data_IF_723936229699
#
_entry.id   IF_723936229699
#
_cell.length_a   1.000
_cell.length_b   1.000
_cell.length_c   1.000
_cell.angle_alpha   90.00
_cell.angle_beta   90.00
_cell.angle_gamma   90.00
#
_symmetry.space_group_name_H-M   'P 1'
#
loop_
_entity.id
_entity.type
_entity.pdbx_description
1 polymer ?
#
# COMPACT_ATOMS: atom_id res chain seq x y z
N UNK A 1 -41.86 -23.59 -98.77
CA UNK A 1 -41.08 -24.66 -98.04
C UNK A 1 -40.18 -23.09 -97.50
N UNK A 2 -40.23 -23.43 -96.28
CA UNK A 2 -39.62 -22.43 -94.94
C UNK A 2 -38.08 -23.09 -94.98
N UNK A 3 -36.97 -22.11 -95.45
CA UNK A 3 -35.67 -22.82 -94.96
C UNK A 3 -35.32 -21.55 -93.66
N UNK A 4 -34.89 -22.57 -92.60
CA UNK A 4 -34.96 -22.83 -91.43
C UNK A 4 -33.48 -22.04 -91.29
N UNK A 5 -32.80 -20.95 -90.76
CA UNK A 5 -31.41 -20.61 -91.04
C UNK A 5 -30.59 -21.00 -89.45
N UNK A 6 -29.80 -21.92 -89.75
CA UNK A 6 -28.94 -22.21 -88.34
C UNK A 6 -28.28 -21.17 -86.79
N UNK A 7 -28.77 -20.68 -86.13
CA UNK A 7 -28.46 -20.33 -85.19
C UNK A 7 -27.02 -20.44 -84.60
N UNK A 8 -26.14 -19.83 -84.95
CA UNK A 8 -24.46 -20.07 -84.22
C UNK A 8 -24.92 -19.91 -82.59
N UNK A 9 -24.74 -20.13 -82.29
CA UNK A 9 -24.71 -19.88 -80.71
C UNK A 9 -23.60 -18.89 -80.31
N UNK A 10 -23.58 -17.79 -79.85
CA UNK A 10 -22.48 -17.10 -79.43
C UNK A 10 -21.73 -17.56 -78.33
N UNK A 11 -20.82 -17.85 -78.58
CA UNK A 11 -19.98 -18.39 -76.57
C UNK A 11 -19.94 -17.17 -76.51
N UNK A 12 -20.19 -16.95 -75.24
CA UNK A 12 -20.31 -15.49 -74.08
C UNK A 12 -18.87 -15.49 -74.01
N UNK A 13 -18.26 -14.13 -74.18
CA UNK A 13 -17.29 -13.92 -73.84
C UNK A 13 -16.58 -13.88 -72.35
N UNK A 14 -17.86 -14.23 -71.43
CA UNK A 14 -17.82 -13.62 -69.75
C UNK A 14 -16.49 -14.81 -68.82
N UNK A 15 -16.00 -15.87 -69.58
CA UNK A 15 -15.01 -16.52 -68.64
C UNK A 15 -13.77 -16.09 -68.57
N UNK A 16 -13.45 -15.60 -69.62
CA UNK A 16 -11.58 -14.89 -69.55
C UNK A 16 -11.82 -13.61 -68.67
N UNK A 17 -12.32 -12.96 -68.70
CA UNK A 17 -12.68 -11.65 -67.56
C UNK A 17 -12.80 -11.93 -65.68
N UNK A 18 -12.82 -13.29 -65.72
CA UNK A 18 -13.02 -13.76 -64.10
C UNK A 18 -11.45 -14.30 -63.50
N UNK A 19 -10.69 -14.75 -64.58
CA UNK A 19 -9.43 -15.45 -64.24
C UNK A 19 -8.49 -14.84 -63.87
N UNK A 20 -8.14 -13.55 -64.28
CA UNK A 20 -7.33 -12.25 -63.86
C UNK A 20 -8.10 -11.96 -61.92
N UNK A 21 -9.32 -12.08 -62.03
CA UNK A 21 -9.26 -11.28 -60.64
C UNK A 21 -8.66 -12.30 -59.17
N UNK A 22 -8.93 -13.86 -59.69
CA UNK A 22 -8.27 -14.75 -58.59
C UNK A 22 -6.73 -14.48 -57.77
N UNK A 23 -5.68 -13.81 -58.86
CA UNK A 23 -5.05 -13.49 -58.59
C UNK A 23 -4.60 -12.52 -57.71
N UNK A 24 -5.31 -11.06 -58.01
CA UNK A 24 -5.19 -9.79 -57.48
C UNK A 24 -5.95 -10.62 -56.14
N UNK A 25 -7.28 -11.30 -55.47
CA UNK A 25 -7.54 -11.63 -54.17
C UNK A 25 -6.26 -12.33 -53.49
N UNK A 26 -5.95 -13.18 -54.23
CA UNK A 26 -4.97 -13.80 -53.30
C UNK A 26 -3.94 -12.89 -53.11
N UNK A 27 -3.35 -11.72 -54.18
CA UNK A 27 -2.38 -11.22 -53.38
C UNK A 27 -2.53 -10.13 -52.19
N UNK A 28 -3.83 -9.91 -52.50
CA UNK A 28 -4.62 -8.77 -51.15
C UNK A 28 -4.67 -10.02 -49.86
N UNK A 29 -5.05 -10.81 -50.10
CA UNK A 29 -5.11 -11.87 -48.87
C UNK A 29 -3.61 -12.75 -48.01
N UNK A 30 -2.67 -12.63 -49.22
CA UNK A 30 -1.39 -12.63 -48.65
C UNK A 30 -0.69 -11.56 -48.10
N UNK A 31 -0.73 -10.46 -48.42
CA UNK A 31 -0.74 -8.82 -47.55
C UNK A 31 -1.23 -9.30 -46.72
N UNK A 32 -2.37 -9.14 -46.18
CA UNK A 32 -2.80 -8.93 -44.89
C UNK A 32 -2.23 -10.54 -43.88
N UNK A 33 -2.35 -11.32 -44.60
CA UNK A 33 -1.65 -12.61 -43.97
C UNK A 33 -0.52 -12.60 -43.29
N UNK A 34 0.24 -11.57 -43.99
CA UNK A 34 1.92 -11.30 -43.66
C UNK A 34 1.59 -10.37 -42.73
N UNK A 35 1.01 -9.16 -42.83
CA UNK A 35 0.51 -8.37 -42.01
C UNK A 35 0.34 -8.79 -40.77
N UNK A 36 -0.21 -9.42 -40.90
CA UNK A 36 -1.37 -10.43 -39.18
C UNK A 36 -0.02 -11.12 -39.00
N UNK A 37 0.78 -11.85 -39.57
CA UNK A 37 1.85 -12.35 -38.89
C UNK A 37 2.85 -11.63 -37.96
N UNK A 38 3.24 -10.55 -39.23
CA UNK A 38 4.25 -9.56 -38.50
C UNK A 38 4.29 -8.71 -36.85
N UNK A 39 2.45 -8.70 -37.02
CA UNK A 39 1.67 -8.44 -35.89
C UNK A 39 2.19 -9.44 -34.84
N UNK A 40 1.44 -10.41 -34.88
CA UNK A 40 1.54 -11.40 -33.99
C UNK A 40 2.98 -11.82 -33.58
N UNK A 41 4.23 -11.87 -33.92
CA UNK A 41 5.02 -11.79 -33.85
C UNK A 41 5.85 -10.53 -33.07
N UNK A 42 5.73 -9.64 -33.50
CA UNK A 42 5.93 -8.39 -32.86
C UNK A 42 5.28 -7.90 -31.56
N UNK A 43 4.24 -8.22 -31.37
CA UNK A 43 3.42 -8.30 -30.16
C UNK A 43 3.42 -9.72 -29.22
N UNK A 44 3.71 -10.60 -29.51
CA UNK A 44 4.64 -11.84 -28.88
C UNK A 44 5.98 -11.68 -28.18
N UNK A 45 6.83 -10.98 -29.15
CA UNK A 45 8.12 -10.39 -27.97
C UNK A 45 7.94 -9.30 -27.07
N UNK A 46 7.00 -8.22 -27.41
CA UNK A 46 6.91 -7.23 -26.59
C UNK A 46 5.71 -7.99 -25.34
N UNK A 47 5.21 -8.50 -25.53
CA UNK A 47 4.57 -9.11 -24.25
C UNK A 47 5.37 -9.59 -23.25
N UNK A 48 6.08 -11.29 -23.93
CA UNK A 48 7.41 -11.57 -23.33
C UNK A 48 8.67 -10.79 -22.47
N UNK A 49 8.69 -10.01 -23.14
CA UNK A 49 9.81 -8.62 -22.95
C UNK A 49 8.81 -7.70 -21.55
N UNK A 50 7.69 -7.43 -21.72
CA UNK A 50 6.73 -6.86 -20.68
C UNK A 50 7.19 -7.80 -19.33
N UNK A 51 6.34 -8.95 -19.78
CA UNK A 51 6.64 -9.84 -18.50
C UNK A 51 8.16 -10.20 -17.74
N UNK A 52 9.46 -10.37 -18.48
CA UNK A 52 10.54 -10.55 -17.59
C UNK A 52 11.19 -9.21 -17.33
N UNK A 53 10.84 -7.98 -18.13
CA UNK A 53 10.83 -6.18 -17.58
C UNK A 53 9.90 -6.17 -15.87
N UNK A 54 8.77 -6.79 -15.84
CA UNK A 54 8.00 -6.81 -14.70
C UNK A 54 8.71 -7.71 -13.25
N UNK A 55 8.89 -8.77 -13.82
CA UNK A 55 9.67 -9.87 -12.79
C UNK A 55 11.01 -9.32 -12.83
N UNK A 56 11.83 -8.92 -13.34
CA UNK A 56 13.17 -8.10 -12.93
C UNK A 56 12.59 -6.43 -11.50
N UNK A 57 12.04 -6.01 -12.71
CA UNK A 57 11.73 -4.57 -11.51
C UNK A 57 10.98 -4.56 -9.73
N UNK A 58 10.40 -6.27 -9.81
CA UNK A 58 9.79 -6.42 -8.69
C UNK A 58 10.71 -7.20 -7.93
N UNK A 59 11.60 -7.74 -8.53
CA UNK A 59 12.67 -8.51 -7.43
C UNK A 59 14.16 -7.28 -7.23
N UNK A 60 13.87 -6.03 -7.98
CA UNK A 60 15.15 -5.48 -7.72
C UNK A 60 14.19 -4.48 -6.84
N UNK A 61 12.97 -4.10 -6.99
CA UNK A 61 12.40 -3.23 -5.38
C UNK A 61 12.35 -3.85 -4.22
N UNK A 62 11.57 -5.43 -4.08
CA UNK A 62 11.93 -6.02 -2.99
C UNK A 62 12.94 -6.66 -2.45
N UNK A 63 14.04 -6.72 -3.46
CA UNK A 63 15.79 -6.32 -2.68
C UNK A 63 15.80 -5.45 -2.34
N UNK A 64 15.57 -4.03 -2.52
CA UNK A 64 16.00 -2.65 -2.11
C UNK A 64 15.54 -2.51 -0.81
N UNK A 65 14.08 -3.55 -0.79
CA UNK A 65 13.07 -3.08 0.34
C UNK A 65 14.20 -3.99 1.94
N UNK A 66 14.37 -5.16 1.34
CA UNK A 66 15.48 -5.99 2.41
C UNK A 66 16.87 -5.36 2.68
N UNK A 67 17.33 -4.94 1.75
CA UNK A 67 18.74 -3.93 2.18
C UNK A 67 18.75 -2.75 2.68
N UNK A 68 17.12 -2.03 2.92
CA UNK A 68 17.17 -0.88 3.54
C UNK A 68 17.00 -1.49 5.39
N UNK A 69 16.03 -2.29 5.25
CA UNK A 69 15.59 -3.03 6.99
C UNK A 69 17.17 -3.20 7.59
N UNK A 70 18.17 -4.00 6.99
CA UNK A 70 19.07 -4.49 7.15
C UNK A 70 20.75 -3.07 7.36
N UNK A 71 20.69 -2.22 6.30
CA UNK A 71 21.66 -1.58 6.40
C UNK A 71 21.73 0.09 6.13
N UNK A 72 20.53 0.53 5.98
CA UNK A 72 19.95 1.84 5.98
C UNK A 72 20.81 2.56 5.08
N UNK A 73 21.72 2.49 4.16
CA UNK A 73 22.70 2.98 3.68
C UNK A 73 22.37 2.45 1.93
N UNK A 74 22.02 3.63 0.81
CA UNK A 74 21.58 4.03 -0.40
C UNK A 74 23.04 3.87 -0.66
N UNK A 75 23.92 4.08 -0.51
CA UNK A 75 25.63 4.48 -1.47
C UNK A 75 25.95 3.23 -1.61
N UNK A 76 26.53 2.68 0.06
CA UNK A 76 27.64 2.03 -0.11
C UNK A 76 28.28 0.94 -1.04
N UNK A 77 28.94 0.84 -1.94
CA UNK A 77 29.87 -0.55 -2.82
C UNK A 77 29.71 -1.73 -2.05
N UNK A 78 29.55 -1.89 -0.80
CA UNK A 78 29.31 -3.18 -0.04
C UNK A 78 27.90 -3.48 0.34
N UNK A 79 27.11 -2.66 0.75
CA UNK A 79 25.70 -2.66 1.61
C UNK A 79 24.76 -1.92 1.47
N UNK A 80 25.42 -1.13 0.54
CA UNK A 80 24.27 0.19 -0.82
C UNK A 80 23.31 0.01 -0.80
N UNK A 81 21.68 -0.43 -0.94
CA UNK A 81 20.57 -0.73 -1.71
C UNK A 81 20.90 -0.37 -2.97
N UNK A 82 21.43 0.57 -3.30
CA UNK A 82 21.68 0.76 -4.82
C UNK A 82 22.05 -0.26 -5.95
N UNK A 83 23.70 -0.43 -5.63
CA UNK A 83 24.54 -1.32 -5.79
C UNK A 83 23.58 -2.89 -6.03
N UNK A 84 23.29 -3.06 -4.61
CA UNK A 84 22.72 -4.88 -4.70
C UNK A 84 21.49 -4.93 -5.17
N UNK A 85 20.44 -3.92 -4.88
CA UNK A 85 19.30 -3.87 -5.80
C UNK A 85 19.63 -3.79 -7.23
N UNK A 86 20.00 -3.63 -7.75
CA UNK A 86 20.45 -3.40 -9.44
C UNK A 86 21.11 -4.56 -9.66
N UNK A 87 21.94 -5.35 -9.14
CA UNK A 87 22.70 -6.57 -9.06
C UNK A 87 21.20 -7.40 -9.57
N UNK A 88 20.28 -7.57 -8.28
CA UNK A 88 19.20 -8.37 -8.46
C UNK A 88 18.34 -8.19 -9.59
N UNK A 89 18.19 -7.01 -10.24
CA UNK A 89 17.25 -6.46 -11.66
C UNK A 89 18.34 -6.65 -12.39
N UNK A 90 19.66 -6.61 -12.59
CA UNK A 90 20.61 -7.31 -13.95
C UNK A 90 20.85 -8.63 -13.94
N UNK A 91 20.33 -9.79 -12.80
CA UNK A 91 20.80 -11.11 -12.77
C UNK A 91 19.57 -12.02 -13.58
N UNK A 92 18.01 -10.89 -13.17
CA UNK A 92 16.99 -11.49 -13.96
C UNK A 92 16.83 -11.46 -15.65
N UNK A 93 17.28 -9.79 -15.87
CA UNK A 93 17.45 -9.64 -17.09
C UNK A 93 18.61 -10.31 -17.99
N UNK A 94 19.40 -10.98 -17.07
CA UNK A 94 20.74 -11.09 -17.79
C UNK A 94 21.59 -10.60 -18.32
N UNK A 95 21.40 -9.14 -17.43
CA UNK A 95 22.34 -7.94 -17.95
C UNK A 95 23.98 -8.11 -17.56
N UNK A 96 24.84 -8.46 -18.28
CA UNK A 96 26.19 -8.91 -17.31
C UNK A 96 26.99 -7.48 -17.54
N UNK A 97 26.77 -6.34 -17.87
CA UNK A 97 27.41 -4.82 -17.97
C UNK A 97 26.59 -3.58 -17.96
N UNK A 98 26.99 -3.18 -16.75
CA UNK A 98 26.81 -1.97 -16.46
C UNK A 98 28.02 -1.69 -15.72
N UNK A 99 28.87 -0.44 -15.98
CA UNK A 99 29.47 0.35 -15.87
C UNK A 99 29.39 0.87 -14.28
N UNK A 100 29.80 1.20 -13.46
CA UNK A 100 29.65 2.04 -12.01
C UNK A 100 30.12 3.61 -12.53
N UNK A 101 29.29 4.31 -12.26
CA UNK A 101 29.30 5.77 -12.00
C UNK A 101 28.90 5.91 -10.45
N UNK A 102 30.28 5.82 -9.31
CA UNK A 102 29.57 6.17 -7.54
C UNK A 102 29.19 7.52 -7.70
N UNK A 103 28.77 8.17 -8.71
CA UNK A 103 28.43 9.78 -8.31
C UNK A 103 26.75 9.98 -8.71
N UNK A 104 26.03 10.04 -7.68
CA UNK A 104 24.33 10.40 -7.61
C UNK A 104 24.40 11.79 -8.01
N UNK A 105 23.56 12.31 -8.72
CA UNK A 105 22.95 13.07 -8.57
C UNK A 105 22.57 14.18 -7.06
N UNK A 106 22.57 14.95 -6.73
CA UNK A 106 22.44 15.44 -5.52
C UNK A 106 21.09 15.14 -5.55
N UNK A 107 20.46 15.10 -4.05
CA UNK A 107 19.00 14.92 -4.07
C UNK A 107 17.98 16.23 -4.23
N UNK A 108 16.68 15.29 -4.97
CA UNK A 108 15.53 16.31 -5.36
C UNK A 108 15.09 16.55 -4.18
N UNK A 109 14.14 17.16 -3.84
CA UNK A 109 13.05 17.50 -3.04
C UNK A 109 11.41 17.51 -3.94
N UNK A 110 11.02 16.25 -3.15
CA UNK A 110 9.74 15.82 -3.87
C UNK A 110 8.67 16.44 -2.85
N UNK A 111 7.14 16.19 -3.29
CA UNK A 111 5.93 16.77 -2.18
C UNK A 111 5.19 18.10 -2.49
N UNK A 112 4.34 17.94 -2.20
CA UNK A 112 3.65 19.67 -2.02
C UNK A 112 3.91 21.14 -1.13
N UNK A 113 5.16 19.88 -0.14
CA UNK A 113 5.56 21.14 0.44
C UNK A 113 7.56 21.00 0.25
N UNK A 114 7.72 20.57 -0.80
CA UNK A 114 9.00 20.51 -1.27
C UNK A 114 10.31 19.67 0.20
N UNK A 115 9.78 18.78 0.98
CA UNK A 115 10.52 18.02 1.97
C UNK A 115 10.71 16.76 1.78
N UNK A 116 10.49 15.97 1.55
CA UNK A 116 10.69 14.89 0.85
C UNK A 116 11.85 14.64 -0.16
N UNK A 117 13.26 14.48 0.38
CA UNK A 117 14.14 13.90 0.53
C UNK A 117 14.34 12.79 -0.72
N UNK A 118 14.45 12.97 -1.69
CA UNK A 118 14.29 11.67 -3.21
C UNK A 118 15.86 11.85 -3.87
N UNK A 119 16.43 10.59 -3.38
CA UNK A 119 17.58 10.32 -4.55
C UNK A 119 17.28 9.05 -5.37
N UNK A 120 17.58 9.97 -6.68
CA UNK A 120 17.77 9.30 -8.38
C UNK A 120 18.79 8.65 -8.57
N UNK A 121 18.63 7.45 -9.30
CA UNK A 121 19.63 6.93 -9.70
C UNK A 121 19.29 6.40 -11.40
N UNK A 122 20.01 6.18 -12.29
CA UNK A 122 19.24 6.23 -13.61
C UNK A 122 21.06 5.91 -14.65
N UNK A 123 20.39 4.21 -14.73
CA UNK A 123 21.10 3.64 -15.55
C UNK A 123 20.70 3.11 -16.94
N UNK A 124 21.53 3.42 -17.81
CA UNK A 124 21.49 3.13 -19.31
C UNK A 124 22.30 1.60 -19.26
N UNK A 125 21.61 0.47 -19.94
CA UNK A 125 21.93 -0.87 -20.18
C UNK A 125 22.25 -0.67 -21.81
N UNK A 126 23.22 -1.92 -21.87
CA UNK A 126 23.06 -2.32 -23.81
C UNK A 126 22.05 -2.67 -23.71
N UNK A 127 21.11 -2.39 -25.41
CA UNK A 127 19.96 -2.92 -25.85
C UNK A 127 18.92 -2.06 -25.85
N UNK A 128 18.91 -0.58 -25.47
CA UNK A 128 18.08 0.41 -25.41
C UNK A 128 16.86 0.32 -24.03
N UNK A 129 17.87 -0.29 -22.91
CA UNK A 129 16.94 -0.49 -21.82
C UNK A 129 17.49 1.07 -20.78
N UNK A 130 16.35 1.24 -20.21
CA UNK A 130 16.66 2.14 -19.25
C UNK A 130 16.37 2.21 -17.88
N UNK A 131 16.78 2.28 -16.54
CA UNK A 131 16.62 1.78 -15.57
C UNK A 131 16.57 2.98 -14.45
N UNK A 132 15.93 3.33 -13.90
CA UNK A 132 15.35 4.62 -13.02
C UNK A 132 14.99 3.88 -11.81
N UNK A 133 16.03 4.37 -10.79
CA UNK A 133 15.76 3.89 -9.07
C UNK A 133 15.30 5.44 -8.48
N UNK A 134 14.27 5.45 -7.92
CA UNK A 134 14.32 6.56 -6.64
C UNK A 134 13.65 6.07 -5.55
N UNK A 135 14.79 6.81 -4.62
CA UNK A 135 14.32 6.21 -3.39
C UNK A 135 14.57 7.78 -2.87
N UNK A 136 12.64 7.58 -1.82
CA UNK A 136 12.14 8.60 -1.51
C UNK A 136 11.85 8.15 0.01
N UNK A 137 12.20 9.05 0.74
CA UNK A 137 12.19 9.38 2.46
C UNK A 137 11.00 9.95 2.48
N UNK A 138 10.06 9.12 2.91
CA UNK A 138 8.35 9.67 2.92
C UNK A 138 8.15 10.17 4.40
N UNK A 139 9.60 10.04 4.89
CA UNK A 139 9.67 10.79 6.82
C UNK A 139 8.16 9.41 7.26
N UNK A 140 6.65 9.45 7.63
CA UNK A 140 6.60 8.06 8.54
C UNK A 140 5.65 7.58 7.57
N UNK A 141 5.45 7.42 6.53
CA UNK A 141 5.02 6.56 5.60
C UNK A 141 6.48 5.50 4.86
N UNK A 142 7.62 5.29 5.83
CA UNK A 142 8.63 4.98 5.77
C UNK A 142 9.49 5.44 4.26
N UNK A 143 10.03 4.33 4.05
CA UNK A 143 11.27 4.83 2.70
C UNK A 143 10.57 3.93 1.42
N UNK A 144 10.31 4.72 0.88
CA UNK A 144 9.53 3.99 -0.71
C UNK A 144 10.97 4.18 -1.64
N UNK A 145 10.77 2.91 -2.46
CA UNK A 145 11.63 2.94 -3.11
C UNK A 145 11.24 2.15 -4.68
N UNK A 146 11.19 3.10 -5.62
CA UNK A 146 10.26 3.02 -6.86
C UNK A 146 11.73 2.65 -7.82
N UNK A 147 10.98 1.72 -8.56
CA UNK A 147 12.19 0.76 -10.25
C UNK A 147 11.25 1.33 -11.32
N UNK A 148 11.87 1.72 -12.42
CA UNK A 148 10.67 2.18 -13.08
C UNK A 148 12.18 1.64 -14.25
N UNK A 149 11.28 0.80 -15.21
CA UNK A 149 12.49 0.39 -16.40
C UNK A 149 11.74 0.68 -17.99
N UNK A 150 12.36 1.60 -18.99
CA UNK A 150 11.96 1.76 -20.43
C UNK A 150 13.03 0.83 -21.47
N UNK A 151 12.38 -0.42 -21.84
CA UNK A 151 13.19 -0.84 -23.24
C UNK A 151 12.60 -0.32 -24.19
N UNK A 152 13.23 -0.10 -25.43
CA UNK A 152 12.68 0.38 -26.71
C UNK A 152 13.48 -0.69 -27.20
N UNK A 153 11.98 -1.92 -27.85
CA UNK A 153 12.36 -2.68 -27.96
C UNK A 153 12.13 -2.17 -29.75
N UNK A 154 13.02 -3.23 -30.60
CA UNK A 154 13.16 -2.63 -31.90
C UNK A 154 12.10 -3.70 -32.79
N UNK A 155 11.56 -3.34 -33.26
CA UNK A 155 10.01 -4.26 -34.49
C UNK A 155 10.41 -4.56 -35.41
N UNK A 156 10.82 -5.56 -35.88
CA UNK A 156 11.34 -6.61 -36.92
C UNK A 156 10.12 -6.09 -38.32
N UNK A 157 8.72 -6.87 -38.17
CA UNK A 157 8.21 -6.76 -38.82
C UNK A 157 7.39 -5.61 -39.38
N UNK A 158 6.72 -4.59 -38.42
CA UNK A 158 6.11 -3.87 -38.87
C UNK A 158 6.41 -2.24 -39.61
N UNK A 159 7.90 -2.13 -39.42
CA UNK A 159 8.99 -1.57 -40.02
C UNK A 159 8.85 -1.45 -41.46
N UNK A 160 8.42 -3.07 -41.91
CA UNK A 160 8.51 -3.56 -43.42
C UNK A 160 7.02 -2.81 -44.28
N UNK A 161 5.98 -2.82 -43.24
CA UNK A 161 4.47 -1.82 -43.44
C UNK A 161 5.05 -0.34 -43.51
N UNK A 162 5.56 0.48 -42.97
CA UNK A 162 5.90 1.85 -42.54
C UNK A 162 5.76 1.65 -41.66
N UNK A 163 5.34 1.24 -40.51
CA UNK A 163 4.91 1.01 -39.17
C UNK A 163 6.15 1.60 -38.51
N UNK A 164 5.87 2.16 -37.41
CA UNK A 164 7.06 2.32 -36.19
C UNK A 164 8.30 1.53 -35.95
N UNK A 165 9.06 1.93 -35.70
CA UNK A 165 10.34 1.06 -35.95
C UNK A 165 10.89 0.27 -34.29
N UNK A 166 10.47 0.97 -33.23
CA UNK A 166 10.30 1.00 -32.15
C UNK A 166 8.91 0.61 -31.63
N UNK A 167 9.23 -0.30 -30.40
CA UNK A 167 8.02 0.02 -29.43
C UNK A 167 8.40 -0.10 -27.61
N UNK A 168 7.48 0.90 -26.72
CA UNK A 168 8.41 1.20 -26.08
C UNK A 168 7.61 0.63 -24.89
N UNK A 169 8.00 -0.64 -24.40
CA UNK A 169 7.58 -1.44 -22.89
C UNK A 169 8.17 -0.82 -21.55
N UNK A 170 7.26 -0.57 -21.13
CA UNK A 170 7.65 0.07 -19.76
C UNK A 170 7.30 -1.35 -18.38
N UNK A 171 7.69 -1.29 -17.39
CA UNK A 171 7.32 -1.91 -16.16
C UNK A 171 8.03 -0.61 -15.06
N UNK A 172 7.19 -0.59 -13.49
CA UNK A 172 7.36 -0.53 -12.50
C UNK A 172 7.33 -1.59 -11.56
N UNK A 173 8.10 -1.40 -10.22
CA UNK A 173 7.56 -1.60 -9.27
C UNK A 173 7.80 -0.63 -7.82
N UNK A 174 7.05 -0.71 -6.63
CA UNK A 174 7.57 -0.07 -5.90
C UNK A 174 7.34 -1.34 -4.25
N UNK A 175 8.80 -1.02 -3.42
CA UNK A 175 8.89 -1.37 -2.63
C UNK A 175 8.71 0.14 -1.09
N UNK A 176 8.07 -0.72 0.01
CA UNK A 176 8.13 0.51 1.12
C UNK A 176 8.43 0.25 2.46
N UNK A 177 9.35 0.42 3.11
CA UNK A 177 9.93 0.02 4.13
C UNK A 177 9.74 0.87 5.17
N UNK A 178 9.68 0.00 6.61
CA UNK A 178 9.37 0.99 7.77
C UNK A 178 8.36 2.09 7.48
N UNK A 179 6.80 1.17 6.80
CA UNK A 179 5.65 2.06 6.50
C UNK A 179 4.89 1.87 8.02
N UNK A 180 4.61 2.95 8.40
CA UNK A 180 4.49 3.22 9.91
C UNK A 180 2.59 3.33 9.34
N UNK A 181 2.25 3.44 8.24
CA UNK A 181 0.71 3.05 7.65
C UNK A 181 0.10 2.17 7.69
N UNK A 182 0.91 1.09 8.33
CA UNK A 182 0.35 0.03 8.58
C UNK A 182 -0.48 -0.53 9.93
N UNK A 183 -0.24 0.14 10.90
CA UNK A 183 -1.04 1.20 11.73
C UNK A 183 -0.56 1.60 13.05
N UNK A 184 -0.26 2.98 13.54
CA UNK A 184 -0.42 3.19 14.65
C UNK A 184 -1.65 2.87 15.53
N UNK A 185 -0.99 2.27 16.59
CA UNK A 185 -2.08 1.82 17.28
C UNK A 185 -3.35 2.65 17.89
N UNK A 186 -3.09 3.99 18.02
CA UNK A 186 -4.06 5.03 18.32
C UNK A 186 -3.75 5.84 17.13
N UNK A 187 -4.67 6.33 16.25
CA UNK A 187 -4.64 7.49 15.50
C UNK A 187 -5.95 8.49 15.36
N UNK A 188 -5.45 9.55 15.89
CA UNK A 188 -6.90 10.46 15.81
C UNK A 188 -6.28 11.70 15.14
N UNK A 189 -7.27 12.08 13.74
CA UNK A 189 -7.14 13.00 12.71
C UNK A 189 -7.35 14.09 13.37
N UNK A 190 -7.95 14.69 14.62
CA UNK A 190 -8.88 15.88 15.20
C UNK A 190 -7.08 16.94 15.42
N UNK A 191 -7.33 18.03 14.74
CA UNK A 191 -6.67 19.19 14.97
C UNK A 191 -6.34 20.03 16.23
N UNK A 192 -7.48 19.27 17.36
CA UNK A 192 -7.98 20.18 18.71
C UNK A 192 -6.70 20.10 19.56
N UNK A 193 -6.85 20.86 20.61
CA UNK A 193 -6.29 20.76 21.98
C UNK A 193 -6.78 19.52 22.75
N UNK A 194 -5.92 18.85 23.05
CA UNK A 194 -6.28 17.62 24.04
C UNK A 194 -7.29 16.53 23.03
N UNK A 195 -6.88 16.48 21.10
CA UNK A 195 -7.77 15.89 20.61
C UNK A 195 -7.21 14.50 21.25
N UNK A 196 -6.10 13.94 21.84
CA UNK A 196 -5.95 12.92 22.15
C UNK A 196 -6.07 13.06 23.62
N UNK A 197 -6.95 12.13 24.32
CA UNK A 197 -7.20 12.27 25.90
C UNK A 197 -6.78 10.20 26.43
N UNK A 198 -5.19 10.19 26.82
CA UNK A 198 -5.05 8.90 27.60
C UNK A 198 -4.50 9.07 28.95
N UNK A 199 -5.54 9.35 29.60
CA UNK A 199 -5.38 9.66 31.22
C UNK A 199 -5.84 8.95 31.70
N UNK A 200 -5.65 8.87 33.56
CA UNK A 200 -6.54 7.77 34.04
C UNK A 200 -5.84 7.72 35.41
N UNK A 201 -6.40 7.05 36.32
CA UNK A 201 -5.83 6.61 38.00
C UNK A 201 -5.24 5.29 37.63
N UNK A 202 -5.26 4.66 36.46
CA UNK A 202 -5.13 2.96 36.75
C UNK A 202 -3.99 3.01 35.34
N UNK A 203 -3.24 2.00 34.68
CA UNK A 203 -2.11 1.67 33.92
C UNK A 203 -3.17 1.44 32.68
N UNK A 204 -2.73 1.87 31.69
CA UNK A 204 -2.82 1.92 30.24
C UNK A 204 -1.41 1.35 29.38
N UNK A 205 -1.62 -0.11 28.78
CA UNK A 205 -0.55 -0.26 28.35
C UNK A 205 -1.07 0.04 26.67
N UNK A 206 0.13 0.33 25.78
CA UNK A 206 -0.53 0.76 24.60
C UNK A 206 1.01 0.12 23.52
N UNK A 207 0.76 -0.67 22.80
CA UNK A 207 1.38 -1.42 21.80
C UNK A 207 1.68 -0.98 20.38
N UNK A 208 2.54 -0.22 19.73
CA UNK A 208 2.96 0.58 18.88
C UNK A 208 2.54 2.08 18.94
N UNK A 209 2.62 2.89 17.74
CA UNK A 209 2.34 4.45 18.10
C UNK A 209 1.16 5.14 18.05
N UNK A 210 1.20 6.21 19.17
CA UNK A 210 0.08 6.94 19.43
C UNK A 210 0.50 8.00 18.32
N UNK A 211 -0.84 8.03 17.43
CA UNK A 211 -0.55 9.37 17.04
C UNK A 211 -1.72 10.52 16.67
N UNK A 212 -1.20 11.61 17.13
CA UNK A 212 -2.71 12.93 16.90
C UNK A 212 -1.98 13.96 16.37
N UNK A 213 -3.18 14.59 15.05
CA UNK A 213 -2.64 16.04 14.25
C UNK A 213 -2.57 16.97 15.35
N UNK A 214 -3.94 16.90 16.76
CA UNK A 214 -4.02 17.98 17.79
C UNK A 214 -2.82 17.71 18.43
N UNK A 215 -2.90 18.04 19.60
CA UNK A 215 -2.50 18.06 20.89
C UNK A 215 -2.41 16.41 21.45
N UNK A 216 -1.79 16.14 22.17
CA UNK A 216 -1.93 14.55 22.65
C UNK A 216 -1.70 15.22 24.38
N UNK A 217 -2.71 14.81 25.18
CA UNK A 217 -2.90 15.22 26.55
C UNK A 217 -3.12 13.41 27.26
N UNK A 218 -1.36 13.49 27.67
CA UNK A 218 -1.09 11.67 28.33
C UNK A 218 -0.68 12.15 29.69
N UNK A 219 -0.62 11.23 30.45
CA UNK A 219 -0.07 11.19 31.71
C UNK A 219 0.93 10.30 32.01
N UNK A 220 1.74 9.80 33.11
CA UNK A 220 2.62 8.87 33.68
C UNK A 220 1.70 7.42 33.66
N UNK A 221 0.49 7.12 33.84
CA UNK A 221 0.11 6.20 33.92
C UNK A 221 -0.39 5.49 32.49
N UNK A 222 -0.21 6.08 31.12
CA UNK A 222 0.26 5.77 30.15
C UNK A 222 1.51 5.07 29.71
N UNK A 223 1.94 3.79 29.55
CA UNK A 223 2.85 2.86 29.24
C UNK A 223 2.83 2.50 27.60
N UNK A 224 3.78 2.95 26.59
CA UNK A 224 3.93 3.23 25.43
C UNK A 224 5.43 2.13 24.95
N UNK A 225 4.93 1.00 24.23
CA UNK A 225 5.89 0.03 23.53
C UNK A 225 5.41 0.91 21.93
N UNK A 226 6.06 2.20 22.06
CA UNK A 226 6.12 2.84 20.82
C UNK A 226 6.50 4.24 20.84
N UNK A 227 5.94 5.19 19.69
CA UNK A 227 6.26 6.35 19.89
C UNK A 227 5.14 7.09 20.09
N UNK A 228 5.14 8.44 20.80
CA UNK A 228 3.99 9.54 20.88
C UNK A 228 4.00 10.48 19.92
N UNK A 229 3.49 10.55 19.04
CA UNK A 229 3.41 11.85 18.14
C UNK A 229 2.04 12.75 18.57
N UNK A 230 2.41 13.55 18.61
CA UNK A 230 1.44 14.97 18.90
C UNK A 230 2.08 16.42 18.27
N UNK A 231 1.18 17.52 17.99
CA UNK A 231 1.34 18.99 17.96
C UNK A 231 2.34 19.09 18.92
N UNK A 232 2.56 20.71 18.71
CA UNK A 232 3.13 21.79 19.92
C UNK A 232 2.59 21.46 20.96
N UNK A 233 2.97 21.43 21.84
CA UNK A 233 2.06 21.99 23.30
C UNK A 233 1.53 20.17 23.89
N UNK A 234 1.60 19.06 23.11
CA UNK A 234 1.19 17.64 23.99
C UNK A 234 2.41 17.62 24.87
N UNK A 235 1.33 16.22 25.54
CA UNK A 235 2.81 16.00 26.83
C UNK A 235 2.80 14.85 26.43
N UNK A 236 3.24 14.53 25.47
CA UNK A 236 3.86 12.86 25.45
C UNK A 236 4.98 12.53 25.67
N UNK A 237 5.84 13.47 26.63
CA UNK A 237 7.37 13.49 27.39
C UNK A 237 6.57 12.47 28.58
N UNK A 238 5.65 12.85 29.32
CA UNK A 238 4.70 12.03 30.56
C UNK A 238 4.72 11.02 30.73
N UNK A 239 4.40 10.57 29.39
CA UNK A 239 4.17 8.94 29.70
C UNK A 239 5.70 7.98 29.60
N UNK A 240 5.42 6.81 30.13
CA UNK A 240 6.30 5.99 30.38
C UNK A 240 6.72 5.28 29.11
N UNK A 241 8.04 5.14 28.29
CA UNK A 241 8.45 4.18 27.13
C UNK A 241 8.82 2.72 27.69
N UNK A 242 8.13 1.69 27.35
CA UNK A 242 8.30 0.44 27.50
C UNK A 242 9.54 -0.16 26.33
N UNK A 243 10.30 -1.04 26.91
CA UNK A 243 11.35 -1.99 25.82
C UNK A 243 10.33 -2.39 24.54
N UNK A 244 10.88 -2.66 23.89
CA UNK A 244 9.99 -3.42 22.80
C UNK A 244 10.92 -4.09 21.38
N UNK A 245 10.21 -5.40 20.74
CA UNK A 245 10.74 -5.40 19.86
C UNK A 245 9.80 -5.83 18.55
N UNK A 246 9.74 -6.26 17.40
CA UNK A 246 9.01 -6.76 16.31
C UNK A 246 8.97 -8.21 16.24
N UNK A 247 9.41 -9.26 17.30
CA UNK A 247 9.15 -10.15 17.41
C UNK A 247 7.81 -10.60 18.16
N UNK A 248 7.03 -11.94 17.18
CA UNK A 248 5.28 -12.06 17.35
C UNK A 248 5.61 -12.65 18.93
N UNK A 249 4.75 -12.40 19.74
CA UNK A 249 3.98 -12.45 21.02
C UNK A 249 5.51 -12.09 22.24
N UNK A 250 6.27 -11.29 21.50
CA UNK A 250 6.86 -10.01 22.50
C UNK A 250 6.24 -9.76 23.51
N UNK A 251 6.68 -9.55 25.23
CA UNK A 251 5.65 -8.35 26.09
C UNK A 251 6.51 -7.20 26.47
N UNK A 252 6.35 -6.12 26.19
CA UNK A 252 6.89 -5.10 26.33
C UNK A 252 7.34 -5.24 27.74
N UNK A 253 8.34 -4.27 28.12
CA UNK A 253 8.96 -4.16 29.51
C UNK A 253 9.24 -2.81 29.77
N UNK A 254 9.54 -2.67 31.48
CA UNK A 254 9.89 -1.14 31.60
C UNK A 254 11.22 -1.42 31.72
N UNK A 255 11.91 -0.52 30.74
CA UNK A 255 13.71 -0.07 31.18
C UNK A 255 14.59 -0.35 32.43
N UNK A 256 13.46 0.24 33.41
CA UNK A 256 13.60 0.43 35.07
C UNK A 256 13.14 -0.68 35.72
N UNK A 257 12.37 -1.07 35.14
CA UNK A 257 11.41 -2.58 35.61
C UNK A 257 12.90 -3.86 36.03
N UNK A 258 12.07 -4.58 36.92
CA UNK A 258 13.09 -6.09 37.35
C UNK A 258 13.50 -6.96 36.34
N UNK A 259 14.49 -7.59 35.88
CA UNK A 259 14.79 -8.54 35.04
C UNK A 259 13.51 -9.73 35.05
N UNK A 260 13.33 -10.66 34.11
CA UNK A 260 14.15 -10.84 33.22
C UNK A 260 12.93 -9.99 31.70
N UNK A 261 13.41 -9.45 30.55
CA UNK A 261 15.17 -9.84 30.31
C UNK A 261 16.41 -8.91 30.94
N UNK A 262 17.16 -9.69 30.99
CA UNK A 262 18.55 -8.62 31.34
C UNK A 262 18.86 -7.68 30.63
N UNK A 263 18.84 -6.24 31.73
CA UNK A 263 19.13 -5.35 30.46
C UNK A 263 20.11 -4.00 31.90
N UNK A 264 20.34 -3.40 30.93
CA UNK A 264 21.04 -2.37 31.96
C UNK A 264 19.79 -1.39 32.13
N UNK A 265 19.83 -0.56 33.75
CA UNK A 265 19.01 0.40 34.49
C UNK A 265 18.58 1.25 33.42
N UNK A 266 17.33 1.74 33.07
CA UNK A 266 17.49 2.61 31.70
C UNK A 266 17.21 2.54 30.59
N UNK A 267 17.63 1.26 30.12
CA UNK A 267 17.75 0.46 28.50
C UNK A 267 17.79 -0.24 28.32
N UNK A 268 16.69 -0.58 26.99
CA UNK A 268 16.89 -2.01 26.51
C UNK A 268 17.85 -3.13 26.50
N UNK A 269 17.07 -4.32 26.62
CA UNK A 269 18.33 -5.43 26.18
C UNK A 269 18.81 -5.37 24.52
N UNK A 270 20.50 -5.54 24.66
CA UNK A 270 20.35 -5.95 23.26
C UNK A 270 19.35 -6.28 22.24
N UNK A 271 19.09 -5.66 21.07
CA UNK A 271 17.88 -5.94 19.78
C UNK A 271 16.81 -5.19 20.09
N UNK A 272 16.64 -5.09 21.48
CA UNK A 272 15.16 -4.27 22.00
C UNK A 272 14.89 -2.77 21.83
N UNK A 273 14.45 -2.26 21.09
CA UNK A 273 14.03 -0.83 21.31
C UNK A 273 13.10 -0.16 22.10
N UNK A 274 13.49 1.22 22.28
CA UNK A 274 12.80 2.47 23.33
C UNK A 274 12.00 3.02 21.87
N UNK A 275 11.18 3.46 22.62
CA UNK A 275 10.02 4.52 21.65
C UNK A 275 10.33 6.28 22.05
N UNK A 276 10.23 7.02 21.73
CA UNK A 276 10.23 8.41 22.39
C UNK A 276 9.35 9.50 21.67
N UNK A 277 9.08 10.36 22.54
CA UNK A 277 8.31 12.19 22.41
C UNK A 277 8.73 12.33 21.14
N UNK A 278 7.46 12.71 20.45
CA UNK A 278 7.85 12.97 19.20
C UNK A 278 7.02 14.42 19.09
N UNK A 279 7.30 15.69 19.67
CA UNK A 279 6.79 16.61 19.64
C UNK A 279 7.55 18.23 19.03
N UNK A 280 7.11 18.91 18.07
CA UNK A 280 5.85 18.89 17.51
C UNK A 280 5.90 17.49 15.98
N UNK A 281 4.82 16.71 15.80
CA UNK A 281 4.94 15.43 15.06
C UNK A 281 4.29 16.72 13.85
N UNK A 282 4.45 15.99 12.61
CA UNK A 282 3.36 16.82 11.49
C UNK A 282 2.36 16.37 11.62
N UNK A 283 1.35 16.59 10.94
CA UNK A 283 -0.24 16.36 10.40
C UNK A 283 -0.08 15.78 9.56
N UNK A 284 -0.73 14.80 9.96
CA UNK A 284 -1.52 13.69 9.01
C UNK A 284 -2.91 14.39 8.03
N UNK A 285 -2.65 13.77 6.46
CA UNK A 285 -4.39 14.36 5.44
C UNK A 285 -4.83 13.20 6.14
N UNK A 286 -6.34 13.57 6.52
CA UNK A 286 -7.69 12.28 6.55
C UNK A 286 -7.25 11.24 5.00
N UNK A 287 -6.98 10.08 5.75
CA UNK A 287 -6.97 8.81 4.52
C UNK A 287 -8.05 8.82 3.62
N UNK A 288 -8.94 9.53 4.20
CA UNK A 288 -10.25 9.72 3.08
C UNK A 288 -10.83 8.78 2.86
N UNK A 289 -11.09 8.07 4.08
CA UNK A 289 -11.62 6.69 4.00
C UNK A 289 -13.33 7.31 4.12
N UNK A 290 -13.99 6.85 3.03
CA UNK A 290 -15.37 7.10 2.71
C UNK A 290 -15.67 6.12 3.46
N UNK A 291 -16.49 6.83 4.61
CA UNK A 291 -17.69 5.91 5.28
C UNK A 291 -18.74 5.38 4.41
N UNK A 292 -18.75 3.67 4.67
CA UNK A 292 -19.41 3.17 3.55
C UNK A 292 -20.86 3.61 4.18
N UNK A 293 -21.45 3.49 2.85
CA UNK A 293 -23.08 4.50 3.33
C UNK A 293 -23.87 3.49 3.63
N UNK A 294 -23.87 3.75 5.36
CA UNK A 294 -24.65 3.08 6.28
C UNK A 294 -25.73 3.81 6.14
N UNK A 295 -27.14 3.36 5.75
CA UNK A 295 -28.28 4.50 6.47
C UNK A 295 -28.03 4.91 8.11
N UNK A 296 -28.45 6.07 8.20
CA UNK A 296 -28.70 6.91 9.27
C UNK A 296 -30.03 6.16 9.69
N UNK A 297 -30.12 5.47 11.15
CA UNK A 297 -31.51 5.47 11.36
C UNK A 297 -31.43 6.55 12.53
N UNK A 298 -32.70 7.54 12.26
CA UNK A 298 -32.62 9.06 12.88
C UNK A 298 -33.73 8.61 14.10
N UNK A 299 -34.19 7.22 14.25
CA UNK A 299 -35.04 6.66 15.49
C UNK A 299 -34.63 6.93 16.73
N UNK A 300 -35.35 7.76 17.74
CA UNK A 300 -34.90 7.21 19.11
C UNK A 300 -34.86 6.28 19.44
N UNK A 301 -33.94 5.37 19.94
CA UNK A 301 -33.85 4.25 20.62
C UNK A 301 -33.60 3.74 22.06
N UNK A 302 -34.36 3.14 23.24
CA UNK A 302 -33.88 3.41 24.29
C UNK A 302 -33.56 2.14 24.90
N UNK A 303 -32.39 2.13 25.13
CA UNK A 303 -31.61 0.88 25.86
C UNK A 303 -32.82 0.01 26.68
N UNK A 304 -33.19 -0.67 26.61
CA UNK A 304 -33.96 -1.50 27.28
C UNK A 304 -33.09 -2.79 28.53
N UNK A 305 -32.77 -2.13 29.79
CA UNK A 305 -32.38 -2.31 30.81
C UNK A 305 -33.16 -3.78 31.59
N UNK A 306 -34.10 -3.94 31.59
CA UNK A 306 -34.85 -4.89 32.15
C UNK A 306 -35.47 -6.07 31.57
N UNK A 307 -34.24 -6.77 29.78
CA UNK A 307 -34.74 -7.93 29.84
C UNK A 307 -34.67 -8.79 30.01
N UNK A 308 -35.41 -9.49 31.37
CA UNK A 308 -35.30 -10.44 32.30
C UNK A 308 -34.91 -11.62 31.63
N UNK A 309 -33.94 -12.53 31.25
CA UNK A 309 -33.47 -13.51 30.71
C UNK A 309 -32.28 -13.74 29.97
N UNK A 310 -31.79 -12.34 28.91
CA UNK A 310 -30.83 -12.91 27.90
C UNK A 310 -30.66 -11.14 27.43
N UNK A 311 -29.01 -11.22 27.15
CA UNK A 311 -28.30 -10.11 26.26
C UNK A 311 -29.29 -9.30 25.33
N UNK A 312 -29.17 -8.11 25.78
CA UNK A 312 -29.64 -6.93 25.10
C UNK A 312 -29.39 -6.36 23.85
N UNK A 313 -29.69 -7.13 22.34
CA UNK A 313 -29.39 -6.45 21.18
C UNK A 313 -29.78 -5.13 21.08
N UNK A 314 -28.57 -4.30 20.20
CA UNK A 314 -28.63 -2.63 20.13
C UNK A 314 -29.25 -2.64 18.98
N UNK A 315 -30.19 -2.11 18.53
CA UNK A 315 -30.68 -1.47 17.03
C UNK A 315 -29.85 -0.17 16.83
N UNK A 316 -29.24 -0.10 15.60
CA UNK A 316 -28.56 1.12 15.29
C UNK A 316 -29.75 2.10 15.14
N UNK A 317 -29.25 3.49 15.55
CA UNK A 317 -30.23 4.49 15.99
C UNK A 317 -29.37 5.28 16.60
N UNK A 318 -30.45 6.84 17.21
CA UNK A 318 -30.02 7.74 18.06
C UNK A 318 -30.12 7.38 19.71
N UNK A 319 -29.34 7.51 20.61
CA UNK A 319 -29.66 6.97 21.90
C UNK A 319 -29.06 8.26 23.13
N UNK A 320 -30.03 8.88 23.31
CA UNK A 320 -30.41 9.85 24.57
C UNK A 320 -29.08 10.01 25.65
N UNK A 321 -29.07 9.30 26.69
CA UNK A 321 -28.73 9.22 27.60
C UNK A 321 -28.20 7.38 27.51
N UNK A 322 -27.33 6.94 26.88
CA UNK A 322 -26.31 5.58 27.29
C UNK A 322 -25.79 5.42 28.07
N UNK A 323 -25.88 4.79 29.01
CA UNK A 323 -25.06 4.52 30.39
C UNK A 323 -24.93 3.18 30.83
N UNK A 324 -23.68 1.89 30.15
CA UNK A 324 -23.78 1.14 30.65
C UNK A 324 -23.44 0.96 32.48
N UNK A 325 -24.47 0.80 33.48
CA UNK A 325 -23.95 0.81 35.13
C UNK A 325 -24.50 -0.12 35.61
N UNK A 326 -24.16 -0.85 37.13
CA UNK A 326 -24.38 -1.15 37.98
C UNK A 326 -24.27 -2.87 38.03
N UNK A 327 -23.93 -3.12 38.91
CA UNK A 327 -23.40 -4.76 39.28
C UNK A 327 -24.20 -5.42 39.11
N UNK A 328 -24.58 -6.96 38.99
CA UNK A 328 -25.03 -8.12 39.19
C UNK A 328 -26.88 -7.56 38.90
N UNK A 329 -27.00 -8.59 37.47
CA UNK A 329 -26.03 -9.34 36.37
C UNK A 329 -25.17 -7.98 36.15
N UNK A 330 -23.84 -8.79 35.35
CA UNK A 330 -23.36 -7.89 34.88
C UNK A 330 -24.22 -7.33 33.23
N UNK A 331 -24.38 -6.92 32.70
CA UNK A 331 -25.25 -6.20 31.47
C UNK A 331 -24.12 -6.49 30.08
N UNK A 332 -24.10 -7.54 29.16
CA UNK A 332 -23.70 -7.38 27.89
C UNK A 332 -24.82 -6.93 26.58
N UNK A 333 -24.15 -5.84 26.00
CA UNK A 333 -25.03 -5.28 24.84
C UNK A 333 -24.26 -5.62 23.73
N UNK A 334 -25.07 -6.40 22.65
CA UNK A 334 -24.85 -6.61 21.05
C UNK A 334 -24.77 -6.02 20.32
N UNK A 335 -24.02 -5.11 19.59
CA UNK A 335 -24.30 -4.21 18.50
C UNK A 335 -24.61 -4.67 17.32
N UNK A 336 -26.45 -4.39 16.73
CA UNK A 336 -26.15 -4.87 15.36
C UNK A 336 -25.50 -3.90 13.92
N UNK A 337 -25.39 -4.40 12.58
CA UNK A 337 -24.33 -3.59 12.07
C UNK A 337 -25.27 -2.59 12.06
N UNK A 338 -25.27 -1.46 12.09
CA UNK A 338 -25.21 0.11 11.57
C UNK A 338 -24.83 1.44 12.62
N UNK A 339 -25.19 2.29 12.52
CA UNK A 339 -25.08 3.45 12.94
C UNK A 339 -25.46 3.56 14.15
N UNK A 340 -24.39 4.07 15.14
CA UNK A 340 -25.05 4.95 16.42
C UNK A 340 -25.00 6.26 17.01
N UNK A 341 -25.69 6.63 17.25
CA UNK A 341 -25.81 8.28 17.35
C UNK A 341 -25.76 8.60 18.64
N UNK A 342 -24.91 8.89 19.85
CA UNK A 342 -25.12 9.06 21.26
C UNK A 342 -24.93 10.25 21.37
N UNK A 343 -26.51 11.01 21.62
CA UNK A 343 -26.41 12.13 21.71
C UNK A 343 -26.01 13.13 22.98
N UNK A 344 -26.06 12.50 24.09
CA UNK A 344 -25.20 13.00 25.69
C UNK A 344 -24.31 11.94 25.65
N UNK A 345 -23.43 11.70 24.53
CA UNK A 345 -22.28 10.57 25.28
C UNK A 345 -22.59 9.13 25.48
N UNK A 346 -21.49 8.31 25.74
CA UNK A 346 -21.68 7.34 25.77
C UNK A 346 -20.66 6.83 27.18
N UNK A 347 -20.94 6.09 27.84
CA UNK A 347 -20.56 5.64 29.26
C UNK A 347 -20.86 4.35 30.15
N UNK A 348 -19.66 4.29 29.98
CA UNK A 348 -19.83 2.23 30.71
C UNK A 348 -18.47 1.63 31.49
N UNK A 349 -18.94 1.95 32.71
CA UNK A 349 -18.61 2.28 34.01
C UNK A 349 -18.59 0.92 34.90
N UNK A 350 -19.66 -0.34 34.59
CA UNK A 350 -19.96 -1.47 35.20
C UNK A 350 -19.11 -2.36 35.12
N UNK A 351 -18.05 -2.95 36.40
CA UNK A 351 -17.27 -4.31 36.41
C UNK A 351 -17.92 -5.37 35.69
N UNK A 352 -17.88 -6.40 34.95
CA UNK A 352 -18.45 -7.13 34.03
C UNK A 352 -19.30 -7.17 32.83
N UNK A 353 -19.39 -5.74 32.61
CA UNK A 353 -20.39 -5.38 31.25
C UNK A 353 -19.81 -4.77 30.24
N UNK A 354 -20.26 -5.72 29.10
CA UNK A 354 -19.97 -5.58 27.64
C UNK A 354 -20.57 -5.19 26.87
N UNK A 355 -20.01 -4.13 26.21
CA UNK A 355 -20.64 -3.71 24.72
C UNK A 355 -19.99 -3.75 23.84
N UNK A 356 -20.11 -5.06 22.91
CA UNK A 356 -19.48 -5.53 21.82
C UNK A 356 -19.81 -5.45 20.23
N UNK A 357 -19.56 -5.31 19.06
CA UNK A 357 -20.04 -5.21 17.50
C UNK A 357 -19.37 -6.64 17.00
N UNK A 358 -18.55 -7.67 18.16
CA UNK A 358 -18.14 -8.78 17.00
C UNK A 358 -19.71 -9.63 17.80
N UNK A 359 -19.32 -10.53 16.55
CA UNK A 359 -20.34 -11.59 16.55
C UNK A 359 -20.13 -12.58 17.76
N UNK A 360 -21.38 -12.95 18.21
CA UNK A 360 -21.86 -13.54 19.53
C UNK A 360 -20.81 -14.67 19.70
N UNK A 361 -20.08 -14.89 20.28
CA UNK A 361 -19.64 -16.03 21.15
C UNK A 361 -20.74 -17.84 20.63
N UNK A 362 -20.58 -18.34 19.54
CA UNK A 362 -21.44 -19.63 19.82
C UNK A 362 -21.66 -20.43 21.12
N UNK A 363 -22.48 -20.22 21.76
CA UNK A 363 -23.08 -20.80 22.74
C UNK A 363 -23.00 -20.26 24.32
N UNK A 364 -23.18 -19.11 24.23
CA UNK A 364 -24.00 -18.63 25.73
C UNK A 364 -25.04 -18.35 25.89
#
# INVERSE_FOLDING_TARGET
MRFIAPSTATKSPQRRLQEGQAIVLIALLMLVLFAMLGLAIDSGRAYVDRRDLQAAVDAGALAAGDWYENYNDLFSSTYGIFPKSKRVFEADLHLYSAPYPDSLPPPSYVGPLFNLRQDTDTINYPGNITLVIQATNTQFNGYQFTFSVVHQLPLAFMQIFGGPTTATVTASATSVVGNQRQTPALLTLSSGTCATNLKGSANLTVLGDVYTNGTACVDANLHEAGNCYGAAGSTCDTALYYCYNATPGFIPYDPNGPPPPAHPAGACAPGDTIGSPIVPAPSLPDPGFLAPSVGSYLTPQSFNVDNRGTYTEMYPGTYGTFHLSGASPPKCAFLDAGVYTWTNGYTSDATGSLLSNELKAPNE
#
